data_IF_627662469550
#
_entry.id   IF_627662469550
#
_cell.length_a   1.000
_cell.length_b   1.000
_cell.length_c   1.000
_cell.angle_alpha   90.00
_cell.angle_beta   90.00
_cell.angle_gamma   90.00
#
_symmetry.space_group_name_H-M   'P 1'
#
loop_
_entity.id
_entity.type
_entity.pdbx_description
1 polymer ?
2 water ?
#
# COMPACT_ATOMS: atom_id res chain seq x y z
N UNK A 21 5.46 -13.01 13.28
CA UNK A 21 4.25 -12.16 13.05
C UNK A 21 3.78 -12.37 11.60
N UNK A 22 2.59 -12.94 11.42
CA UNK A 22 2.09 -13.46 10.12
C UNK A 22 1.71 -12.31 9.17
N UNK A 23 1.17 -11.21 9.71
CA UNK A 23 0.52 -10.12 8.93
C UNK A 23 1.58 -9.21 8.28
N UNK A 24 2.53 -8.69 9.06
CA UNK A 24 3.55 -7.73 8.57
C UNK A 24 4.47 -8.41 7.54
N UNK A 25 4.47 -9.74 7.49
CA UNK A 25 5.17 -10.56 6.45
C UNK A 25 4.42 -10.43 5.11
N UNK A 26 3.09 -10.29 5.14
CA UNK A 26 2.25 -10.06 3.93
C UNK A 26 2.62 -8.72 3.29
N UNK A 27 3.00 -7.73 4.11
CA UNK A 27 3.38 -6.36 3.67
C UNK A 27 4.82 -6.39 3.14
N UNK A 28 5.67 -7.25 3.70
CA UNK A 28 7.03 -7.55 3.17
C UNK A 28 6.89 -8.12 1.75
N UNK A 29 5.96 -9.06 1.57
CA UNK A 29 5.66 -9.72 0.27
C UNK A 29 5.08 -8.69 -0.71
N UNK A 30 4.16 -7.83 -0.24
CA UNK A 30 3.52 -6.75 -1.05
C UNK A 30 4.60 -5.79 -1.55
N UNK A 31 5.51 -5.37 -0.67
CA UNK A 31 6.67 -4.49 -1.00
C UNK A 31 7.55 -5.18 -2.05
N UNK A 32 7.68 -6.51 -1.97
CA UNK A 32 8.60 -7.31 -2.83
C UNK A 32 8.03 -7.42 -4.26
N UNK A 33 6.71 -7.58 -4.40
CA UNK A 33 6.03 -7.68 -5.72
C UNK A 33 6.12 -6.33 -6.44
N UNK A 34 6.08 -5.22 -5.68
CA UNK A 34 6.16 -3.84 -6.22
C UNK A 34 7.57 -3.55 -6.76
N UNK A 35 8.57 -4.32 -6.34
CA UNK A 35 9.97 -4.25 -6.85
C UNK A 35 10.04 -4.78 -8.28
N UNK A 36 9.12 -5.67 -8.66
CA UNK A 36 9.06 -6.31 -10.01
C UNK A 36 8.53 -5.32 -11.05
N UNK A 37 7.96 -4.18 -10.63
CA UNK A 37 7.38 -3.16 -11.54
C UNK A 37 8.47 -2.60 -12.46
N UNK A 38 8.18 -2.59 -13.77
CA UNK A 38 8.93 -1.84 -14.82
C UNK A 38 7.96 -0.85 -15.47
N UNK A 39 8.46 0.08 -16.28
CA UNK A 39 7.65 1.09 -17.00
C UNK A 39 6.81 0.40 -18.09
N UNK A 40 7.18 -0.83 -18.47
CA UNK A 40 6.50 -1.65 -19.51
C UNK A 40 5.56 -2.67 -18.84
N UNK A 41 4.92 -2.30 -17.73
CA UNK A 41 3.99 -3.18 -16.95
C UNK A 41 2.55 -2.96 -17.44
N UNK A 42 1.91 -4.03 -17.92
CA UNK A 42 0.54 -4.04 -18.48
C UNK A 42 -0.48 -3.73 -17.37
N UNK A 43 -1.72 -3.42 -17.75
CA UNK A 43 -2.87 -3.26 -16.81
C UNK A 43 -3.26 -4.63 -16.26
N UNK A 44 -2.98 -5.71 -17.01
CA UNK A 44 -3.21 -7.12 -16.59
C UNK A 44 -2.26 -7.49 -15.45
N UNK A 45 -1.09 -6.83 -15.38
CA UNK A 45 -0.08 -7.03 -14.31
C UNK A 45 -0.62 -6.50 -12.97
N UNK A 46 -1.26 -5.32 -12.99
CA UNK A 46 -1.86 -4.66 -11.80
C UNK A 46 -3.08 -5.46 -11.33
N UNK A 47 -3.81 -6.09 -12.25
CA UNK A 47 -4.94 -7.01 -11.94
C UNK A 47 -4.40 -8.24 -11.21
N UNK A 48 -3.25 -8.76 -11.64
CA UNK A 48 -2.57 -9.94 -11.05
C UNK A 48 -2.02 -9.59 -9.66
N UNK A 49 -1.39 -8.41 -9.53
CA UNK A 49 -0.85 -7.87 -8.25
C UNK A 49 -1.99 -7.75 -7.23
N UNK A 50 -3.08 -7.08 -7.62
CA UNK A 50 -4.27 -6.80 -6.76
C UNK A 50 -4.93 -8.12 -6.35
N UNK A 51 -5.04 -9.08 -7.28
CA UNK A 51 -5.68 -10.41 -7.06
C UNK A 51 -4.87 -11.22 -6.04
N UNK A 52 -3.55 -11.03 -6.01
CA UNK A 52 -2.62 -11.73 -5.07
C UNK A 52 -2.87 -11.26 -3.63
N UNK A 53 -3.14 -9.96 -3.43
CA UNK A 53 -3.08 -9.28 -2.11
C UNK A 53 -4.45 -8.84 -1.59
N UNK A 54 -5.46 -8.67 -2.45
CA UNK A 54 -6.79 -8.12 -2.07
C UNK A 54 -7.89 -9.13 -2.39
N UNK A 55 -8.90 -9.19 -1.51
CA UNK A 55 -10.16 -9.95 -1.72
C UNK A 55 -10.96 -9.30 -2.86
N UNK A 56 -11.91 -10.04 -3.43
CA UNK A 56 -12.74 -9.59 -4.58
C UNK A 56 -13.74 -8.52 -4.11
N UNK A 57 -13.93 -8.37 -2.79
CA UNK A 57 -14.88 -7.40 -2.18
C UNK A 57 -14.11 -6.41 -1.28
N UNK A 58 -12.81 -6.21 -1.54
CA UNK A 58 -11.91 -5.36 -0.73
C UNK A 58 -12.32 -3.89 -0.85
N UNK A 59 -12.11 -3.11 0.21
CA UNK A 59 -12.35 -1.64 0.27
C UNK A 59 -11.05 -0.94 0.70
N UNK A 60 -10.63 0.08 -0.04
CA UNK A 60 -9.43 0.91 0.27
C UNK A 60 -9.88 2.35 0.55
N UNK A 61 -9.56 2.87 1.74
CA UNK A 61 -9.91 4.23 2.21
C UNK A 61 -8.63 5.02 2.48
N UNK A 62 -8.49 6.21 1.88
CA UNK A 62 -7.45 7.22 2.21
C UNK A 62 -8.14 8.38 2.93
N UNK A 63 -7.62 8.77 4.10
CA UNK A 63 -8.07 9.95 4.89
C UNK A 63 -6.92 10.97 4.94
N UNK A 64 -7.21 12.22 4.56
CA UNK A 64 -6.25 13.36 4.58
C UNK A 64 -6.48 14.19 5.86
N UNK A 70 -10.23 17.20 6.41
CA UNK A 70 -10.29 15.77 6.72
C UNK A 70 -11.09 14.98 5.67
N UNK A 71 -10.75 15.18 4.39
CA UNK A 71 -11.44 14.57 3.22
C UNK A 71 -11.16 13.06 3.19
N UNK A 72 -12.21 12.25 3.27
CA UNK A 72 -12.15 10.76 3.30
C UNK A 72 -12.69 10.20 1.97
N UNK A 73 -11.84 9.49 1.22
CA UNK A 73 -12.18 8.81 -0.05
C UNK A 73 -12.04 7.30 0.13
N UNK A 74 -13.07 6.55 -0.29
CA UNK A 74 -13.13 5.06 -0.25
C UNK A 74 -13.37 4.54 -1.67
N UNK A 75 -12.55 3.59 -2.14
CA UNK A 75 -12.67 2.96 -3.48
C UNK A 75 -12.97 1.46 -3.31
N UNK A 76 -13.81 0.91 -4.19
CA UNK A 76 -14.12 -0.53 -4.25
C UNK A 76 -13.01 -1.31 -4.92
N UNK A 77 -13.12 -2.65 -4.92
CA UNK A 77 -12.11 -3.59 -5.46
C UNK A 77 -11.74 -3.22 -6.91
N UNK A 78 -12.72 -2.80 -7.72
CA UNK A 78 -12.58 -2.58 -9.19
C UNK A 78 -11.63 -1.41 -9.49
N UNK A 79 -11.33 -0.54 -8.51
CA UNK A 79 -10.46 0.66 -8.70
C UNK A 79 -9.11 0.49 -8.00
N UNK A 80 -8.93 -0.54 -7.16
CA UNK A 80 -7.69 -0.75 -6.36
C UNK A 80 -6.49 -0.91 -7.30
N UNK A 81 -6.60 -1.67 -8.42
CA UNK A 81 -5.51 -1.74 -9.40
C UNK A 81 -5.11 -0.36 -9.95
N UNK A 82 -6.10 0.48 -10.26
CA UNK A 82 -5.91 1.84 -10.84
C UNK A 82 -5.23 2.75 -9.80
N UNK A 83 -5.58 2.61 -8.52
CA UNK A 83 -4.99 3.38 -7.39
C UNK A 83 -3.47 3.21 -7.39
N UNK A 84 -3.00 1.96 -7.37
CA UNK A 84 -1.57 1.59 -7.29
C UNK A 84 -0.85 2.02 -8.58
N UNK A 85 -1.50 1.85 -9.74
CA UNK A 85 -0.95 2.28 -11.06
C UNK A 85 -0.76 3.80 -11.08
N UNK A 86 -1.74 4.55 -10.54
CA UNK A 86 -1.77 6.04 -10.54
C UNK A 86 -0.52 6.60 -9.86
N UNK A 87 0.00 5.91 -8.83
CA UNK A 87 1.17 6.35 -8.01
C UNK A 87 2.42 6.37 -8.90
N UNK A 88 2.58 5.36 -9.76
CA UNK A 88 3.74 5.21 -10.69
C UNK A 88 3.56 6.14 -11.90
N UNK A 89 2.34 6.21 -12.44
CA UNK A 89 1.97 7.13 -13.55
C UNK A 89 1.98 8.58 -13.05
N UNK A 90 2.05 8.77 -11.72
CA UNK A 90 2.33 10.06 -11.07
C UNK A 90 3.81 10.41 -11.10
N UNK A 91 4.67 9.47 -11.51
CA UNK A 91 6.12 9.68 -11.73
C UNK A 91 6.99 8.72 -10.93
N UNK A 92 6.42 8.02 -9.94
CA UNK A 92 7.15 7.14 -8.99
C UNK A 92 7.76 5.94 -9.72
N UNK A 93 8.97 5.53 -9.33
CA UNK A 93 9.71 4.36 -9.86
C UNK A 93 9.70 3.22 -8.83
N UNK A 94 9.73 3.55 -7.53
CA UNK A 94 9.65 2.59 -6.40
C UNK A 94 8.47 2.98 -5.50
N UNK A 95 7.89 1.99 -4.80
CA UNK A 95 6.83 2.17 -3.78
C UNK A 95 6.93 1.03 -2.75
N UNK A 96 7.24 1.36 -1.50
CA UNK A 96 7.25 0.40 -0.36
C UNK A 96 6.66 1.06 0.89
N UNK A 97 6.04 0.24 1.74
CA UNK A 97 5.40 0.63 3.02
C UNK A 97 6.28 0.16 4.19
N UNK A 98 6.57 1.07 5.12
CA UNK A 98 7.32 0.80 6.39
C UNK A 98 6.32 0.87 7.55
N UNK A 99 6.20 -0.22 8.32
CA UNK A 99 5.29 -0.32 9.49
C UNK A 99 6.12 -0.43 10.77
N UNK A 100 6.16 0.65 11.56
CA UNK A 100 6.89 0.75 12.85
C UNK A 100 5.94 0.33 13.98
N UNK A 101 6.20 -0.82 14.61
CA UNK A 101 5.46 -1.37 15.77
C UNK A 101 3.98 -1.57 15.43
N UNK A 102 3.64 -2.41 14.42
CA UNK A 102 2.24 -2.73 14.14
C UNK A 102 1.67 -3.73 15.16
N UNK A 103 0.41 -3.53 15.57
CA UNK A 103 -0.32 -4.39 16.53
C UNK A 103 -1.20 -5.38 15.75
N UNK A 104 -0.91 -6.68 15.89
CA UNK A 104 -1.65 -7.79 15.22
C UNK A 104 -2.64 -8.40 16.22
N UNK A 105 -3.92 -8.48 15.84
CA UNK A 105 -5.01 -9.11 16.63
C UNK A 105 -5.83 -10.03 15.72
N UNK A 106 -6.06 -11.27 16.16
CA UNK A 106 -6.91 -12.28 15.48
C UNK A 106 -8.36 -12.14 15.97
N UNK A 107 -9.31 -12.08 15.03
CA UNK A 107 -10.77 -12.08 15.28
C UNK A 107 -11.40 -13.26 14.52
N UNK A 108 -12.69 -13.51 14.73
CA UNK A 108 -13.44 -14.67 14.17
C UNK A 108 -13.45 -14.61 12.63
N UNK A 109 -13.63 -13.41 12.06
CA UNK A 109 -13.80 -13.19 10.60
C UNK A 109 -12.46 -12.86 9.95
N UNK A 110 -11.62 -12.04 10.59
CA UNK A 110 -10.40 -11.42 9.99
C UNK A 110 -9.26 -11.32 11.01
N UNK A 111 -8.05 -11.08 10.51
CA UNK A 111 -6.84 -10.65 11.29
C UNK A 111 -6.66 -9.15 11.07
N UNK A 112 -6.49 -8.38 12.15
CA UNK A 112 -6.31 -6.91 12.12
C UNK A 112 -4.82 -6.56 12.25
N UNK A 113 -4.37 -5.56 11.49
CA UNK A 113 -3.02 -4.94 11.61
C UNK A 113 -3.19 -3.43 11.78
N UNK A 114 -2.87 -2.91 12.97
CA UNK A 114 -3.02 -1.47 13.34
C UNK A 114 -1.62 -0.89 13.58
N UNK A 115 -1.22 0.09 12.76
CA UNK A 115 0.10 0.76 12.82
C UNK A 115 -0.09 2.28 12.77
N UNK A 116 0.12 2.96 13.90
CA UNK A 116 0.03 4.44 14.03
C UNK A 116 1.18 5.08 13.23
N UNK A 117 2.39 4.54 13.35
CA UNK A 117 3.62 5.06 12.69
C UNK A 117 3.86 4.29 11.39
N UNK A 118 2.98 4.49 10.39
CA UNK A 118 3.08 3.89 9.05
C UNK A 118 3.58 4.90 8.03
N UNK A 119 4.51 4.48 7.16
CA UNK A 119 5.16 5.34 6.14
C UNK A 119 4.95 4.75 4.74
N UNK A 120 4.31 5.52 3.85
CA UNK A 120 4.21 5.25 2.39
C UNK A 120 5.33 6.01 1.68
N UNK A 121 6.32 5.29 1.14
CA UNK A 121 7.57 5.86 0.55
C UNK A 121 7.58 5.59 -0.95
N UNK A 122 7.95 6.61 -1.75
CA UNK A 122 8.02 6.56 -3.24
C UNK A 122 9.27 7.31 -3.72
N UNK A 123 10.06 6.68 -4.59
CA UNK A 123 11.21 7.30 -5.32
C UNK A 123 10.72 7.75 -6.70
N UNK A 124 11.00 9.01 -7.08
CA UNK A 124 10.46 9.66 -8.31
C UNK A 124 11.53 9.70 -9.41
N UNK A 125 11.13 10.21 -10.59
CA UNK A 125 11.90 10.19 -11.85
C UNK A 125 13.31 10.75 -11.71
N UNK A 126 14.20 10.37 -12.64
CA UNK A 126 15.65 10.70 -12.63
C UNK A 126 15.87 12.22 -12.65
N UNK A 127 15.18 12.99 -13.52
CA UNK A 127 15.39 14.44 -13.60
C UNK A 127 15.19 15.14 -12.25
N UNK A 128 14.06 14.89 -11.58
CA UNK A 128 13.75 15.46 -10.24
C UNK A 128 14.52 14.70 -9.17
N UNK A 129 14.55 13.36 -9.26
CA UNK A 129 15.33 12.45 -8.38
C UNK A 129 14.99 12.76 -6.91
N UNK A 130 13.69 12.91 -6.61
CA UNK A 130 13.17 13.26 -5.26
C UNK A 130 12.46 12.04 -4.66
N UNK A 131 12.30 12.03 -3.33
CA UNK A 131 11.64 10.95 -2.55
C UNK A 131 10.52 11.57 -1.71
N UNK A 132 9.31 11.01 -1.78
CA UNK A 132 8.11 11.46 -1.00
C UNK A 132 7.83 10.41 0.08
N UNK A 133 7.68 10.85 1.33
CA UNK A 133 7.45 10.01 2.53
C UNK A 133 6.16 10.46 3.23
N UNK A 134 5.03 9.88 2.84
CA UNK A 134 3.68 10.16 3.42
C UNK A 134 3.53 9.32 4.70
N UNK A 135 3.46 9.98 5.86
CA UNK A 135 3.35 9.34 7.20
C UNK A 135 1.90 9.43 7.69
N UNK A 136 1.45 8.42 8.43
CA UNK A 136 0.07 8.33 8.95
C UNK A 136 -0.22 6.96 9.54
N UNK A 137 -1.44 6.75 10.03
CA UNK A 137 -1.92 5.47 10.61
C UNK A 137 -2.44 4.58 9.47
N UNK A 138 -1.94 3.34 9.38
CA UNK A 138 -2.44 2.30 8.44
C UNK A 138 -3.16 1.22 9.25
N UNK A 139 -4.45 1.00 8.95
CA UNK A 139 -5.28 -0.10 9.52
C UNK A 139 -5.64 -1.07 8.39
N UNK A 140 -5.36 -2.37 8.59
CA UNK A 140 -5.62 -3.45 7.61
C UNK A 140 -6.39 -4.58 8.29
N UNK A 141 -7.42 -5.10 7.61
CA UNK A 141 -8.12 -6.36 7.97
C UNK A 141 -7.82 -7.39 6.87
N UNK A 142 -7.15 -8.49 7.23
CA UNK A 142 -6.82 -9.63 6.33
C UNK A 142 -7.83 -10.75 6.55
N UNK A 143 -8.11 -11.54 5.50
CA UNK A 143 -8.91 -12.79 5.61
C UNK A 143 -8.13 -13.79 6.47
N UNK A 144 -8.77 -14.32 7.52
CA UNK A 144 -8.20 -15.33 8.45
C UNK A 144 -8.30 -16.71 7.78
N UNK A 145 -7.56 -16.90 6.69
CA UNK A 145 -7.54 -18.13 5.86
C UNK A 145 -6.11 -18.34 5.32
N UNK A 146 -5.95 -19.17 4.28
CA UNK A 146 -4.64 -19.61 3.75
C UNK A 146 -3.98 -18.47 2.95
N UNK A 147 -4.76 -17.75 2.14
CA UNK A 147 -4.25 -16.73 1.18
C UNK A 147 -3.82 -15.45 1.92
N UNK A 148 -4.47 -15.13 3.05
CA UNK A 148 -4.19 -13.92 3.88
C UNK A 148 -4.28 -12.67 2.99
N UNK A 149 -5.40 -12.50 2.29
CA UNK A 149 -5.64 -11.36 1.37
C UNK A 149 -6.33 -10.23 2.15
N UNK A 150 -6.09 -8.98 1.72
CA UNK A 150 -6.54 -7.74 2.42
C UNK A 150 -8.04 -7.53 2.13
N UNK A 151 -8.84 -7.46 3.19
CA UNK A 151 -10.30 -7.22 3.18
C UNK A 151 -10.56 -5.71 3.29
N UNK A 152 -9.82 -5.03 4.17
CA UNK A 152 -9.93 -3.57 4.46
C UNK A 152 -8.54 -2.93 4.44
N UNK A 153 -8.41 -1.78 3.76
CA UNK A 153 -7.20 -0.93 3.73
C UNK A 153 -7.61 0.51 4.06
N UNK A 154 -7.27 1.00 5.25
CA UNK A 154 -7.54 2.39 5.71
C UNK A 154 -6.22 3.07 6.09
N UNK A 155 -5.84 4.12 5.36
CA UNK A 155 -4.61 4.92 5.58
C UNK A 155 -5.00 6.37 5.91
N UNK A 156 -4.91 6.74 7.19
CA UNK A 156 -5.17 8.11 7.71
C UNK A 156 -3.86 8.91 7.74
N UNK A 157 -3.65 9.76 6.73
CA UNK A 157 -2.41 10.56 6.53
C UNK A 157 -2.34 11.67 7.58
N UNK A 158 -1.22 11.75 8.31
CA UNK A 158 -0.91 12.84 9.28
C UNK A 158 -0.07 13.91 8.59
N UNK A 159 1.13 13.53 8.13
CA UNK A 159 2.18 14.44 7.60
C UNK A 159 2.58 13.99 6.19
N UNK A 160 3.06 14.93 5.37
CA UNK A 160 3.46 14.74 3.95
C UNK A 160 4.83 15.39 3.73
N UNK A 161 5.88 14.59 3.52
CA UNK A 161 7.29 15.04 3.44
C UNK A 161 7.87 14.70 2.06
N UNK A 162 8.42 15.70 1.37
CA UNK A 162 9.19 15.56 0.10
C UNK A 162 10.66 15.84 0.39
N UNK A 163 11.53 14.85 0.20
CA UNK A 163 13.00 14.95 0.41
C UNK A 163 13.69 15.11 -0.95
N UNK A 164 14.56 16.12 -1.07
CA UNK A 164 15.32 16.45 -2.31
C UNK A 164 16.81 16.22 -2.02
N UNK A 165 17.59 15.70 -3.00
CA UNK A 165 19.01 15.40 -2.78
C UNK A 165 19.86 16.63 -2.46
N UNK A 166 21.11 16.39 -2.04
CA UNK A 166 22.12 17.45 -1.77
C UNK A 166 22.77 17.86 -3.10
N UNK A 167 22.72 16.99 -4.12
CA UNK A 167 23.21 17.25 -5.50
C UNK A 167 22.03 17.64 -6.40
#
# INVERSE_FOLDING_TARGET
GELGSPTYLEPGIGRHTPYGNQTDYRIFELNKRLQNWTEECDNLWWDAFTTEFFEDDAMLTITFCLEDGPKRYTIGRTLIPRYFRSIFEGGATELYYVLKHPKEAFHSNFVSLDCDQGSMVTQHGKPMFTQVCVEGRLYLEFMFDDMMRIKTWHFSIRQHRELIPRSILAMHAQDPQMLDQLSKNITRCGLS
#
